data_IF_288871964267
#
_entry.id   IF_288871964267
#
_cell.length_a   1.000
_cell.length_b   1.000
_cell.length_c   1.000
_cell.angle_alpha   90.00
_cell.angle_beta   90.00
_cell.angle_gamma   90.00
#
_symmetry.space_group_name_H-M   'P 1'
#
loop_
_entity.id
_entity.type
_entity.pdbx_description
1 polymer ?
#
# COMPACT_ATOMS: atom_id res chain seq x y z
N UNK A 1 -18.50 -6.62 12.80
CA UNK A 1 -18.58 -6.49 11.35
C UNK A 1 -17.48 -5.95 10.53
N UNK A 2 -16.58 -6.36 10.07
CA UNK A 2 -15.32 -5.72 9.79
C UNK A 2 -15.80 -5.50 8.08
N UNK A 3 -16.26 -3.63 7.64
CA UNK A 3 -16.20 -3.42 6.63
C UNK A 3 -15.77 -3.60 5.61
N UNK A 4 -14.82 -4.19 5.03
CA UNK A 4 -14.04 -4.11 3.41
C UNK A 4 -14.60 -3.03 2.90
N UNK A 5 -13.29 -2.73 2.89
CA UNK A 5 -13.42 -1.02 1.66
C UNK A 5 -13.85 -1.70 -0.01
N UNK A 6 -15.34 -1.88 -0.24
CA UNK A 6 -15.56 -2.18 -1.71
C UNK A 6 -15.12 -1.42 -2.58
N UNK A 7 -14.43 -1.94 -3.48
CA UNK A 7 -14.05 -1.44 -4.44
C UNK A 7 -12.89 -1.63 -5.64
N UNK A 8 -12.70 -2.83 -5.37
CA UNK A 8 -11.01 -3.75 -6.43
C UNK A 8 -11.08 -4.73 -6.63
N UNK A 9 -11.64 -5.12 -8.30
CA UNK A 9 -11.38 -6.18 -8.88
C UNK A 9 -10.15 -7.21 -8.24
N UNK A 10 -9.51 -8.22 -7.73
CA UNK A 10 -8.91 -8.71 -7.53
C UNK A 10 -8.81 -9.44 -8.40
N UNK A 11 -7.96 -9.95 -9.64
CA UNK A 11 -7.50 -10.56 -10.20
C UNK A 11 -6.04 -11.11 -9.09
N UNK A 12 -5.81 -12.53 -8.97
CA UNK A 12 -4.71 -12.91 -8.66
C UNK A 12 -4.53 -14.12 -9.70
N UNK A 13 -3.70 -14.13 -10.24
CA UNK A 13 -3.29 -15.91 -10.73
C UNK A 13 -1.35 -15.78 -10.07
N UNK A 14 -1.48 -16.90 -9.83
CA UNK A 14 -0.22 -17.78 -9.38
C UNK A 14 0.93 -16.91 -10.28
N UNK A 15 2.07 -16.56 -9.02
CA UNK A 15 3.47 -16.25 -9.18
C UNK A 15 3.98 -15.58 -10.04
N UNK A 16 2.89 -14.58 -10.58
CA UNK A 16 3.56 -13.24 -11.54
C UNK A 16 2.93 -12.12 -10.84
N UNK A 17 4.21 -11.01 -10.08
CA UNK A 17 3.27 -10.01 -10.02
C UNK A 17 3.61 -8.99 -11.58
N UNK A 18 2.93 -8.97 -12.54
CA UNK A 18 2.86 -8.36 -13.39
C UNK A 18 3.38 -6.71 -13.29
N UNK A 19 4.49 -6.12 -13.85
CA UNK A 19 5.08 -5.17 -13.40
C UNK A 19 4.55 -3.49 -13.25
N UNK A 20 3.11 -3.96 -13.66
CA UNK A 20 2.41 -2.52 -12.95
C UNK A 20 1.07 -2.87 -13.13
N UNK A 21 0.60 -3.07 -11.92
CA UNK A 21 -0.64 -3.33 -11.45
C UNK A 21 -1.39 -2.24 -10.49
N UNK A 22 -0.94 -0.95 -10.49
CA UNK A 22 -1.97 0.25 -9.91
C UNK A 22 -2.97 0.59 -10.82
N UNK A 23 -4.09 0.24 -10.30
CA UNK A 23 -5.26 0.20 -11.53
C UNK A 23 -5.93 1.96 -11.56
N UNK A 24 -5.64 2.49 -10.00
CA UNK A 24 -6.15 3.58 -9.52
C UNK A 24 -4.73 3.71 -8.33
N UNK A 25 -4.90 5.30 -8.57
CA UNK A 25 -3.41 5.92 -7.53
C UNK A 25 -4.22 6.06 -5.98
N UNK A 26 -5.59 6.31 -6.24
CA UNK A 26 -6.14 6.57 -4.86
C UNK A 26 -7.02 5.23 -4.46
N UNK A 27 -6.60 4.91 -3.08
CA UNK A 27 -7.69 3.87 -2.41
C UNK A 27 -8.72 4.82 -1.23
N UNK A 28 -9.89 4.58 -1.71
CA UNK A 28 -11.08 5.48 -0.46
C UNK A 28 -11.72 4.55 0.63
N UNK A 29 -11.27 5.08 1.52
CA UNK A 29 -11.75 4.08 3.19
C UNK A 29 -13.54 4.78 3.12
N UNK A 30 -14.13 3.95 3.10
CA UNK A 30 -15.51 5.01 3.57
C UNK A 30 -15.89 5.12 5.08
N UNK A 31 -14.82 3.89 5.92
CA UNK A 31 -15.54 2.99 7.43
C UNK A 31 -14.49 4.47 8.12
N UNK A 32 -12.76 4.82 7.72
CA UNK A 32 -12.31 5.94 7.98
C UNK A 32 -12.46 7.54 7.58
N UNK A 33 -13.02 7.53 6.38
CA UNK A 33 -13.29 8.85 5.61
C UNK A 33 -11.98 9.05 5.43
N UNK A 34 -11.01 8.35 4.94
CA UNK A 34 -10.05 8.63 4.75
C UNK A 34 -9.30 8.11 2.83
N UNK A 35 -8.87 8.93 2.27
CA UNK A 35 -8.12 8.59 0.95
C UNK A 35 -6.49 8.43 0.79
N UNK A 36 -6.47 7.24 0.60
CA UNK A 36 -5.09 7.11 0.57
C UNK A 36 -4.34 7.39 -1.49
N UNK A 37 -3.58 7.81 -1.19
CA UNK A 37 -2.90 8.33 -2.75
C UNK A 37 -1.82 8.24 -2.65
N UNK A 38 -1.17 7.39 -3.83
CA UNK A 38 0.23 7.26 -4.10
C UNK A 38 0.38 8.47 -4.92
N UNK A 39 1.84 8.82 -4.68
CA UNK A 39 2.40 10.08 -5.57
C UNK A 39 3.03 9.58 -7.32
N UNK A 40 2.91 10.78 -7.88
CA UNK A 40 3.30 10.20 -9.33
C UNK A 40 4.48 9.74 -9.67
N UNK A 41 5.85 9.72 -8.57
CA UNK A 41 6.78 8.92 -8.83
C UNK A 41 6.62 7.66 -7.77
N UNK A 42 5.55 7.08 -7.36
CA UNK A 42 5.28 6.09 -7.03
C UNK A 42 6.22 5.62 -5.99
N UNK A 43 6.36 6.42 -4.98
CA UNK A 43 7.71 6.07 -3.50
C UNK A 43 6.72 6.54 -2.46
N UNK A 44 5.57 7.76 -2.75
CA UNK A 44 5.39 8.07 -1.39
C UNK A 44 3.59 7.96 -1.53
N UNK A 45 3.44 7.50 -0.82
CA UNK A 45 2.18 7.34 -0.08
C UNK A 45 1.48 8.38 1.24
N UNK A 46 0.45 9.38 0.76
CA UNK A 46 -0.31 10.16 1.87
C UNK A 46 -1.90 9.57 2.09
N UNK A 47 -2.22 9.67 3.52
CA UNK A 47 -3.16 10.12 3.82
C UNK A 47 -4.34 10.84 3.91
N UNK A 48 -5.37 11.38 3.43
CA UNK A 48 -5.99 13.16 3.36
C UNK A 48 -7.46 12.64 4.01
N UNK A 49 -8.09 13.47 4.28
CA UNK A 49 -9.33 13.02 5.33
C UNK A 49 -10.56 13.36 4.16
N UNK A 50 -11.41 13.11 5.04
CA UNK A 50 -12.83 13.97 3.75
C UNK A 50 -12.64 15.66 3.10
N UNK A 51 -12.12 16.07 4.29
CA UNK A 51 -12.00 17.68 4.33
C UNK A 51 -10.75 18.35 3.42
N UNK A 52 -10.09 17.12 3.00
CA UNK A 52 -8.54 17.64 2.13
C UNK A 52 -7.33 17.56 3.44
N UNK A 53 -7.46 17.55 4.76
CA UNK A 53 -6.11 17.39 5.77
C UNK A 53 -5.76 16.11 5.79
N UNK A 54 -4.51 16.73 5.33
CA UNK A 54 -3.11 15.73 5.32
C UNK A 54 -3.13 15.05 6.80
N UNK A 55 -3.27 13.58 6.98
CA UNK A 55 -3.34 12.88 7.91
C UNK A 55 -1.88 12.21 8.64
N UNK A 56 -1.11 11.08 7.53
CA UNK A 56 0.06 10.98 7.38
C UNK A 56 0.62 10.64 5.77
N UNK A 57 1.92 11.13 5.78
CA UNK A 57 2.69 10.73 4.71
C UNK A 57 3.95 10.40 5.08
N UNK A 58 4.20 9.35 4.08
CA UNK A 58 5.56 7.96 4.74
C UNK A 58 6.15 7.65 3.00
N UNK A 59 7.36 7.30 3.06
CA UNK A 59 8.08 6.99 2.00
C UNK A 59 8.76 5.63 2.63
N UNK A 60 7.56 4.41 2.31
CA UNK A 60 7.44 3.31 3.14
C UNK A 60 9.51 2.40 2.83
N UNK A 61 9.85 3.19 1.83
CA UNK A 61 11.42 2.62 1.20
C UNK A 61 12.39 3.02 2.50
N UNK A 62 12.07 4.27 2.23
CA UNK A 62 13.84 5.25 2.92
C UNK A 62 12.55 5.36 4.67
N UNK A 63 11.82 5.52 4.89
CA UNK A 63 11.25 6.10 6.23
C UNK A 63 11.63 4.84 6.93
N UNK A 64 11.61 3.20 6.42
CA UNK A 64 12.01 2.00 6.93
C UNK A 64 13.27 1.31 7.02
N UNK A 65 14.20 2.29 6.41
CA UNK A 65 15.55 1.95 5.56
C UNK A 65 15.97 1.22 4.78
N UNK A 66 14.64 0.90 4.48
CA UNK A 66 15.52 -1.05 3.60
C UNK A 66 16.31 -0.73 2.09
N UNK A 67 16.70 -1.80 2.84
CA UNK A 67 18.19 -2.26 2.13
C UNK A 67 18.34 -2.09 0.85
N UNK A 68 19.04 -1.69 -0.13
CA UNK A 68 18.66 -1.23 -1.85
C UNK A 68 18.71 -3.55 -1.97
N UNK A 69 17.69 -3.45 -3.07
CA UNK A 69 17.41 -5.02 -3.71
C UNK A 69 17.03 -4.86 -5.18
N UNK A 70 17.59 -5.15 -6.04
CA UNK A 70 18.07 -5.12 -7.48
C UNK A 70 18.00 -3.71 -8.12
N UNK A 71 17.30 -2.81 -7.20
CA UNK A 71 17.20 -1.27 -7.69
C UNK A 71 17.31 -0.40 -6.63
N UNK A 72 17.55 0.42 -6.79
CA UNK A 72 18.17 1.57 -5.85
C UNK A 72 17.15 2.53 -5.46
N UNK A 73 15.87 2.65 -6.32
CA UNK A 73 14.63 2.94 -5.56
C UNK A 73 13.78 2.58 -6.16
N UNK A 74 13.23 1.61 -5.40
CA UNK A 74 12.31 0.68 -5.52
C UNK A 74 10.87 1.74 -5.82
N UNK A 75 10.22 1.37 -6.75
CA UNK A 75 8.96 2.06 -7.01
C UNK A 75 7.41 0.96 -7.02
N UNK A 76 6.85 1.39 -6.34
CA UNK A 76 5.55 0.98 -5.83
C UNK A 76 4.90 0.24 -7.11
N UNK A 77 4.38 -1.06 -7.84
CA UNK A 77 3.87 -1.34 -8.61
C UNK A 77 2.65 -2.30 -8.31
N UNK A 78 2.07 -2.10 -7.29
CA UNK A 78 1.09 -2.85 -6.43
C UNK A 78 0.53 -2.13 -5.09
N UNK A 79 -0.98 -1.82 -5.22
CA UNK A 79 -1.46 -0.75 -4.18
C UNK A 79 -2.83 -0.74 -4.21
N UNK A 80 -3.28 -1.37 -2.64
CA UNK A 80 -4.52 -2.01 -2.79
C UNK A 80 -4.86 -2.10 -1.11
N UNK A 81 -6.45 -2.48 -0.81
CA UNK A 81 -6.49 -2.65 0.50
C UNK A 81 -6.49 -4.10 0.49
N UNK A 82 -5.82 -5.51 1.31
CA UNK A 82 -6.23 -6.39 1.76
C UNK A 82 -5.95 -6.54 3.60
N UNK A 83 -5.94 -8.33 3.47
CA UNK A 83 -6.38 -8.45 5.14
C UNK A 83 -4.41 -8.58 5.52
N UNK A 84 -4.61 -8.03 6.80
CA UNK A 84 -3.49 -8.84 7.06
C UNK A 84 -3.57 -10.45 7.90
N UNK A 85 -3.26 -11.07 7.32
CA UNK A 85 -2.95 -12.42 7.70
C UNK A 85 -2.89 -12.99 8.90
N UNK A 86 -1.85 -11.72 9.45
CA UNK A 86 -1.01 -12.45 11.17
C UNK A 86 -2.07 -11.43 12.22
N UNK A 87 -2.94 -10.36 11.82
CA UNK A 87 -3.22 -9.82 12.84
C UNK A 87 -4.92 -9.56 12.48
N UNK A 88 -5.62 -10.77 13.24
CA UNK A 88 -7.26 -10.31 13.36
C UNK A 88 -8.20 -9.96 11.81
N UNK A 89 -7.58 -10.20 10.66
CA UNK A 89 -7.78 -9.80 9.48
C UNK A 89 -8.40 -8.26 9.80
N UNK A 90 -7.47 -7.63 10.12
CA UNK A 90 -7.62 -5.84 10.20
C UNK A 90 -7.02 -6.12 8.66
N UNK A 91 -7.88 -4.57 7.58
CA UNK A 91 -7.66 -4.73 6.60
C UNK A 91 -6.17 -3.36 6.16
N UNK A 92 -5.33 -3.44 5.72
CA UNK A 92 -4.35 -2.94 5.81
C UNK A 92 -4.36 -1.83 4.33
N UNK A 93 -3.26 -1.30 3.97
CA UNK A 93 -2.98 -1.44 2.19
C UNK A 93 -1.94 -1.80 2.04
N UNK A 94 -1.68 -3.05 1.44
CA UNK A 94 -0.38 -3.60 0.95
C UNK A 94 -0.40 -3.27 -0.42
N UNK A 95 1.52 -3.09 -0.88
CA UNK A 95 2.22 -2.89 -1.24
C UNK A 95 3.19 -3.66 -1.55
N UNK A 96 3.53 -3.81 -3.14
CA UNK A 96 4.87 -4.46 -3.72
C UNK A 96 5.40 -3.64 -4.77
N UNK A 97 6.80 -3.95 -4.31
CA UNK A 97 7.70 -3.06 -5.27
C UNK A 97 7.85 -3.77 -6.41
N UNK A 98 8.74 -3.07 -7.65
CA UNK A 98 8.94 -3.20 -8.80
C UNK A 98 9.95 -4.29 -8.35
N UNK A 99 11.45 -3.95 -7.65
CA UNK A 99 12.38 -4.77 -6.54
C UNK A 99 11.83 -6.08 -6.26
N UNK A 100 10.49 -6.48 -6.23
CA UNK A 100 9.48 -7.89 -5.51
C UNK A 100 10.30 -7.78 -4.14
N UNK A 101 10.42 -6.71 -3.30
CA UNK A 101 9.89 -6.38 -2.17
C UNK A 101 8.59 -6.17 -1.84
N UNK A 102 7.87 -6.55 -1.08
CA UNK A 102 6.51 -6.16 -0.49
C UNK A 102 6.70 -5.77 0.93
N UNK A 103 5.05 -5.61 1.39
CA UNK A 103 4.74 -5.42 2.58
C UNK A 103 3.85 -4.65 3.05
N UNK A 104 3.17 -4.05 4.10
CA UNK A 104 1.42 -3.32 3.96
C UNK A 104 2.03 -2.03 4.97
N UNK A 105 1.00 -0.59 4.46
CA UNK A 105 0.47 0.24 5.90
C UNK A 105 -0.39 -0.21 6.59
N UNK A 106 -0.26 0.34 7.89
CA UNK A 106 -1.44 0.86 8.79
C UNK A 106 -1.71 1.59 8.09
N UNK A 107 -3.60 1.76 8.70
CA UNK A 107 -4.33 2.74 7.34
C UNK A 107 -4.80 3.90 8.63
N UNK A 108 -4.07 3.92 9.38
CA UNK A 108 -4.74 5.16 10.11
C UNK A 108 -3.57 6.21 10.84
N UNK A 109 -1.64 5.24 10.65
CA UNK A 109 -0.43 5.65 11.34
C UNK A 109 0.64 5.74 9.95
N UNK A 110 0.01 5.15 8.59
CA UNK A 110 0.53 4.98 7.70
C UNK A 110 2.26 3.79 7.94
N UNK A 111 2.55 3.95 9.25
CA UNK A 111 3.02 2.75 9.52
C UNK A 111 3.78 1.79 8.95
N UNK A 112 4.50 1.50 8.01
CA UNK A 112 5.10 0.20 7.35
C UNK A 112 5.25 -1.25 7.75
N UNK A 113 5.05 -2.20 7.76
CA UNK A 113 5.59 -3.55 7.97
C UNK A 113 5.91 -4.06 6.83
N UNK A 114 7.27 -4.35 6.60
CA UNK A 114 8.17 -5.24 5.77
C UNK A 114 7.32 -6.84 5.75
N UNK A 115 7.16 -7.33 4.82
CA UNK A 115 7.02 -8.74 4.71
C UNK A 115 7.72 -9.54 3.88
N UNK A 116 8.67 -9.42 3.56
CA UNK A 116 9.80 -10.24 2.34
C UNK A 116 9.69 -9.75 1.10
N UNK A 117 10.41 -10.56 0.64
CA UNK A 117 11.17 -10.53 -0.83
C UNK A 117 10.91 -11.51 -1.66
N UNK A 118 10.32 -11.64 -3.02
CA UNK A 118 10.41 -12.64 -3.99
C UNK A 118 11.49 -12.34 -4.80
#
# INVERSE_FOLDING_TARGET
>A
MTTISYGQTKTYTSHYIEKNRIVKDTLIDKSLGYKFIIDKNRIVISAIDKKGKLIWKTNPSVDNKLGEYKVKIPKIVYFAFDSDSSKKKSEVIWIAYNNSQFGFLDKKTGKFTFEGQD
#
